data_IF_566167447739
#
_entry.id   IF_566167447739
#
_cell.length_a   1.000
_cell.length_b   1.000
_cell.length_c   1.000
_cell.angle_alpha   90.00
_cell.angle_beta   90.00
_cell.angle_gamma   90.00
#
_symmetry.space_group_name_H-M   'P 1'
#
loop_
_entity.id
_entity.type
_entity.pdbx_description
1 polymer ?
#
# COMPACT_ATOMS: atom_id res chain seq x y z
N UNK A 1 -35.74 -16.30 -23.81
CA UNK A 1 -34.26 -15.82 -22.69
C UNK A 1 -33.58 -17.20 -22.58
N UNK A 2 -32.16 -17.52 -22.87
CA UNK A 2 -31.31 -18.93 -22.33
C UNK A 2 -30.97 -18.13 -21.28
N UNK A 3 -31.31 -19.08 -20.45
CA UNK A 3 -30.73 -18.97 -18.63
C UNK A 3 -29.25 -19.43 -18.78
N UNK A 4 -28.16 -19.20 -18.19
CA UNK A 4 -26.71 -19.11 -18.59
C UNK A 4 -26.26 -19.40 -16.99
N UNK A 5 -26.03 -20.53 -16.83
CA UNK A 5 -25.85 -21.24 -15.52
C UNK A 5 -23.75 -20.38 -15.31
N UNK A 6 -24.46 -19.62 -14.05
CA UNK A 6 -22.43 -18.63 -13.66
C UNK A 6 -22.08 -19.81 -12.87
N UNK A 7 -20.66 -20.25 -13.59
CA UNK A 7 -20.08 -21.39 -12.45
C UNK A 7 -19.05 -20.13 -12.29
N UNK A 8 -18.80 -19.58 -10.29
CA UNK A 8 -18.21 -18.95 -9.75
C UNK A 8 -16.50 -20.21 -10.26
N UNK A 9 -16.36 -21.12 -10.08
CA UNK A 9 -14.84 -22.02 -10.16
C UNK A 9 -14.41 -21.67 -11.68
N UNK A 10 -15.08 -22.03 -12.24
CA UNK A 10 -14.40 -21.68 -13.96
C UNK A 10 -13.95 -20.47 -13.84
N UNK A 11 -14.45 -19.40 -13.65
CA UNK A 11 -14.35 -17.85 -13.82
C UNK A 11 -13.31 -17.20 -12.97
N UNK A 12 -12.49 -18.62 -11.97
CA UNK A 12 -11.99 -18.35 -11.06
C UNK A 12 -10.00 -18.32 -11.76
N UNK A 13 -10.45 -19.36 -12.45
CA UNK A 13 -9.01 -20.11 -13.32
C UNK A 13 -8.58 -19.10 -14.86
N UNK A 14 -7.57 -18.63 -14.73
CA UNK A 14 -6.91 -17.91 -16.24
C UNK A 14 -6.78 -18.94 -16.72
N UNK A 15 -6.82 -19.07 -18.14
CA UNK A 15 -7.13 -19.69 -19.44
C UNK A 15 -6.57 -19.03 -20.55
N UNK A 16 -6.12 -19.54 -21.56
CA UNK A 16 -5.36 -18.84 -22.73
C UNK A 16 -7.19 -18.18 -23.87
N UNK A 17 -7.90 -18.99 -23.85
CA UNK A 17 -9.32 -18.67 -24.30
C UNK A 17 -10.30 -17.72 -23.59
N UNK A 18 -9.66 -17.07 -21.99
CA UNK A 18 -10.44 -16.62 -20.70
C UNK A 18 -9.13 -16.22 -20.15
N UNK A 19 -8.87 -14.84 -20.43
CA UNK A 19 -7.47 -14.31 -19.98
C UNK A 19 -7.86 -13.87 -18.48
N UNK A 20 -9.38 -13.15 -18.91
CA UNK A 20 -10.08 -12.10 -17.99
C UNK A 20 -10.89 -13.04 -16.64
N UNK A 21 -10.20 -13.24 -15.39
CA UNK A 21 -10.94 -13.65 -14.50
C UNK A 21 -11.89 -12.48 -14.05
N UNK A 22 -12.76 -12.05 -14.29
CA UNK A 22 -13.70 -11.38 -14.47
C UNK A 22 -14.93 -12.00 -13.08
N UNK A 23 -14.23 -12.32 -12.32
CA UNK A 23 -15.20 -12.35 -10.76
C UNK A 23 -15.95 -11.26 -10.23
N UNK A 24 -16.95 -11.70 -9.77
CA UNK A 24 -17.12 -10.92 -8.68
C UNK A 24 -16.64 -10.82 -6.85
N UNK A 25 -16.35 -10.52 -6.53
CA UNK A 25 -15.72 -10.04 -5.25
C UNK A 25 -16.70 -9.30 -3.92
N UNK A 26 -16.43 -10.30 -3.12
CA UNK A 26 -17.15 -9.35 -1.71
C UNK A 26 -16.01 -8.29 -1.47
N UNK A 27 -16.73 -7.03 -0.85
CA UNK A 27 -15.70 -6.29 -0.10
C UNK A 27 -15.98 -6.51 1.45
N UNK A 28 -14.96 -7.26 2.00
CA UNK A 28 -15.21 -7.78 3.44
C UNK A 28 -15.21 -6.52 4.11
N UNK A 29 -14.57 -5.23 3.82
CA UNK A 29 -14.34 -4.28 4.31
C UNK A 29 -15.58 -3.01 4.69
N UNK A 30 -16.64 -3.28 3.91
CA UNK A 30 -17.90 -2.57 3.93
C UNK A 30 -18.80 -3.47 5.01
N UNK A 31 -19.60 -2.53 6.10
CA UNK A 31 -20.19 -2.82 6.71
C UNK A 31 -21.39 -3.94 6.20
N UNK A 32 -21.77 -4.81 6.16
CA UNK A 32 -22.93 -5.64 6.20
C UNK A 32 -24.51 -5.15 6.97
N UNK A 33 -24.69 -3.70 5.99
CA UNK A 33 -26.28 -3.21 6.87
C UNK A 33 -27.13 -4.44 6.25
N UNK A 34 -28.38 -4.42 7.11
CA UNK A 34 -29.59 -4.81 6.77
C UNK A 34 -29.93 -3.52 5.73
N UNK A 35 -30.86 -4.09 4.58
CA UNK A 35 -31.94 -5.79 4.42
C UNK A 35 -30.50 -6.12 3.71
N UNK A 36 -29.00 -5.65 3.80
CA UNK A 36 -28.85 -6.72 2.86
C UNK A 36 -28.00 -7.73 3.94
N UNK A 37 -28.28 -9.21 3.38
CA UNK A 37 -27.33 -9.98 4.26
C UNK A 37 -26.13 -10.03 3.55
N UNK A 38 -25.68 -9.37 2.71
CA UNK A 38 -24.14 -9.57 1.77
C UNK A 38 -23.42 -8.69 1.98
N UNK A 39 -22.13 -8.47 1.70
CA UNK A 39 -21.79 -7.10 1.89
C UNK A 39 -21.18 -7.36 0.19
N UNK A 40 -21.16 -5.77 -0.02
CA UNK A 40 -21.77 -5.09 -1.38
C UNK A 40 -20.35 -6.30 -2.17
N UNK A 41 -20.62 -6.29 -3.72
CA UNK A 41 -19.68 -7.05 -4.61
C UNK A 41 -19.27 -6.02 -5.36
N UNK A 42 -18.04 -6.39 -6.21
CA UNK A 42 -17.27 -5.14 -7.20
C UNK A 42 -16.76 -6.55 -8.15
N UNK A 43 -16.34 -5.97 -9.10
CA UNK A 43 -15.72 -6.61 -10.18
C UNK A 43 -14.10 -7.20 -9.63
N UNK A 44 -13.49 -8.00 -10.09
CA UNK A 44 -12.15 -7.58 -9.84
C UNK A 44 -11.39 -6.36 -10.46
N UNK A 45 -11.84 -6.34 -11.72
CA UNK A 45 -10.70 -4.93 -12.06
C UNK A 45 -11.37 -3.29 -11.60
N UNK A 46 -12.52 -3.58 -10.84
CA UNK A 46 -12.82 -2.22 -10.16
C UNK A 46 -13.09 -2.25 -8.76
N UNK A 47 -12.48 -3.33 -7.74
CA UNK A 47 -12.36 -3.12 -5.95
C UNK A 47 -10.86 -2.31 -6.38
N UNK A 48 -10.28 -2.55 -6.86
CA UNK A 48 -9.19 -1.30 -6.60
C UNK A 48 -9.64 -0.03 -6.42
N UNK A 49 -10.11 0.36 -6.86
CA UNK A 49 -10.57 1.98 -7.04
C UNK A 49 -12.01 2.00 -5.97
N UNK A 50 -12.55 1.19 -5.82
CA UNK A 50 -13.52 0.77 -4.84
C UNK A 50 -12.91 1.51 -3.36
N UNK A 51 -11.92 0.00 -2.88
CA UNK A 51 -11.05 0.34 -1.56
C UNK A 51 -9.97 1.82 -1.65
N UNK A 52 -9.53 2.69 -2.77
CA UNK A 52 -9.13 3.24 -2.77
C UNK A 52 -10.10 4.92 -2.81
N UNK A 53 -11.00 4.72 -2.82
CA UNK A 53 -12.13 5.53 -2.89
C UNK A 53 -12.93 5.90 -1.20
N UNK A 54 -13.16 4.67 -1.09
CA UNK A 54 -13.89 4.32 0.08
C UNK A 54 -13.07 3.60 1.59
N UNK A 55 -12.00 3.02 1.50
CA UNK A 55 -11.45 2.47 2.40
C UNK A 55 -9.71 3.06 2.03
N UNK A 56 -9.61 4.08 2.11
CA UNK A 56 -8.21 4.78 1.81
C UNK A 56 -7.04 4.41 3.29
N UNK A 57 -7.47 4.26 4.23
CA UNK A 57 -6.81 3.62 5.03
C UNK A 57 -6.11 1.93 4.75
N UNK A 58 -6.90 1.62 4.21
CA UNK A 58 -6.31 0.27 3.94
C UNK A 58 -5.89 0.19 1.77
N UNK A 59 -5.27 1.39 1.17
CA UNK A 59 -4.44 1.84 0.48
C UNK A 59 -3.43 2.05 0.56
N UNK A 60 -2.52 2.08 -0.07
CA UNK A 60 -1.07 2.34 0.01
C UNK A 60 -0.73 3.24 -1.74
N UNK A 61 -0.55 4.09 -1.42
CA UNK A 61 -0.23 5.51 -2.59
C UNK A 61 1.48 5.23 -3.14
N UNK A 62 2.06 4.46 -2.14
CA UNK A 62 3.37 4.65 -2.87
C UNK A 62 3.68 3.78 -3.49
N UNK A 63 2.96 2.62 -3.25
CA UNK A 63 2.57 0.96 -4.02
C UNK A 63 1.11 1.12 -5.16
N UNK A 64 0.26 1.88 -4.58
CA UNK A 64 -0.71 1.77 -6.01
C UNK A 64 -1.74 0.56 -5.31
N UNK A 65 -1.61 0.06 -4.36
CA UNK A 65 -2.52 -1.68 -3.81
C UNK A 65 -2.93 -1.39 -2.86
N UNK A 66 -3.97 -2.10 -2.65
CA UNK A 66 -4.64 -2.31 -1.37
C UNK A 66 -3.98 -2.98 -0.20
N UNK A 67 -3.71 -2.95 0.96
CA UNK A 67 -2.73 -3.28 2.10
C UNK A 67 -3.57 -3.78 3.49
N UNK A 68 -3.24 -4.67 4.04
CA UNK A 68 -4.18 -4.95 5.52
C UNK A 68 -5.71 -5.11 4.91
N UNK A 69 -5.73 -6.09 3.95
CA UNK A 69 -6.69 -7.12 3.69
C UNK A 69 -6.60 -8.31 4.36
N UNK A 70 -7.55 -8.72 4.91
CA UNK A 70 -7.97 -10.49 5.18
C UNK A 70 -7.55 -11.13 3.93
N UNK A 71 -6.85 -12.62 4.47
CA UNK A 71 -6.62 -13.55 3.21
C UNK A 71 -6.89 -13.74 2.40
N UNK A 72 -8.38 -14.30 2.43
CA UNK A 72 -9.32 -14.52 1.37
C UNK A 72 -9.38 -13.36 0.46
N UNK A 73 -9.98 -12.59 0.79
CA UNK A 73 -9.87 -11.16 0.10
C UNK A 73 -8.38 -10.68 -0.67
N UNK A 74 -7.67 -10.71 -0.66
CA UNK A 74 -5.80 -10.84 -0.89
C UNK A 74 -6.05 -11.21 -1.69
N UNK A 75 -6.24 -12.60 -1.37
CA UNK A 75 -5.76 -13.83 -3.19
C UNK A 75 -6.86 -13.44 -3.97
N UNK A 76 -8.20 -13.45 -4.33
CA UNK A 76 -9.46 -13.02 -4.82
C UNK A 76 -9.08 -11.95 -5.77
N UNK A 77 -8.34 -10.64 -4.91
CA UNK A 77 -8.58 -9.44 -5.77
C UNK A 77 -6.91 -9.31 -6.83
N UNK A 78 -6.04 -10.02 -6.37
CA UNK A 78 -4.94 -10.61 -7.18
C UNK A 78 -4.78 -10.79 -8.16
N UNK A 79 -4.56 -10.07 -9.32
CA UNK A 79 -4.08 -10.33 -10.78
C UNK A 79 -2.85 -10.93 -10.88
N UNK A 80 -3.32 -12.56 -11.43
CA UNK A 80 -1.54 -13.27 -11.63
C UNK A 80 -0.99 -12.37 -12.89
N UNK A 81 0.38 -12.88 -13.37
CA UNK A 81 1.30 -12.54 -13.87
C UNK A 81 0.91 -12.95 -15.22
N UNK A 82 0.10 -14.01 -15.17
CA UNK A 82 -0.36 -15.05 -16.28
C UNK A 82 -1.08 -14.07 -17.24
N UNK A 83 -2.77 -13.46 -16.55
CA UNK A 83 -3.56 -12.32 -16.61
C UNK A 83 -3.10 -11.33 -16.81
N UNK A 84 -2.34 -10.46 -16.73
CA UNK A 84 -1.45 -9.47 -16.76
C UNK A 84 -0.58 -9.37 -18.04
N UNK A 85 0.02 -10.78 -18.12
CA UNK A 85 0.71 -10.63 -19.38
C UNK A 85 -0.68 -10.95 -21.11
N UNK A 86 -1.60 -12.06 -20.43
CA UNK A 86 -2.59 -12.08 -21.38
C UNK A 86 -3.26 -10.47 -21.71
N UNK A 87 -3.46 -9.67 -20.87
CA UNK A 87 -4.30 -8.36 -20.83
C UNK A 87 -3.28 -7.63 -21.79
N UNK A 88 -2.07 -7.44 -21.87
CA UNK A 88 -1.67 -6.82 -22.50
C UNK A 88 -0.95 -6.15 -22.30
N UNK A 89 -0.74 -6.14 -20.62
CA UNK A 89 -0.05 -5.39 -19.75
C UNK A 89 1.30 -5.77 -19.83
N UNK A 90 2.18 -5.06 -21.21
CA UNK A 90 4.04 -5.73 -21.11
C UNK A 90 4.28 -4.36 -20.53
N UNK A 91 4.96 -5.02 -18.84
CA UNK A 91 6.25 -4.60 -17.97
C UNK A 91 6.12 -2.75 -18.56
N UNK A 92 5.84 -1.86 -18.08
CA UNK A 92 5.94 -0.93 -18.12
C UNK A 92 5.41 0.04 -16.79
N UNK A 93 4.48 -0.06 -16.29
CA UNK A 93 4.16 0.72 -14.83
C UNK A 93 4.41 -0.37 -13.61
N UNK A 94 4.59 -0.47 -13.44
CA UNK A 94 5.04 -1.69 -11.89
C UNK A 94 6.68 -1.70 -11.82
N UNK A 95 7.64 -1.36 -12.26
CA UNK A 95 8.63 -1.51 -11.75
C UNK A 95 8.61 -0.89 -10.11
N UNK A 96 8.60 -1.99 -9.10
CA UNK A 96 8.82 -1.30 -7.57
C UNK A 96 10.47 -1.12 -7.79
N UNK A 97 11.01 -0.37 -7.28
CA UNK A 97 12.64 0.23 -7.17
C UNK A 97 12.92 -1.11 -6.10
N UNK A 98 13.69 -2.13 -6.47
CA UNK A 98 13.88 -2.92 -5.69
C UNK A 98 15.78 -2.80 -6.62
N UNK A 99 16.60 -1.60 -6.43
CA UNK A 99 17.96 -1.47 -6.18
C UNK A 99 18.59 -0.07 -5.17
N UNK A 100 18.30 -0.67 -3.80
CA UNK A 100 19.47 0.17 -3.05
C UNK A 100 20.64 -1.31 -3.03
N UNK A 101 21.38 -1.42 -3.47
CA UNK A 101 22.36 -2.30 -3.15
C UNK A 101 23.48 -1.42 -3.79
N UNK A 102 24.24 -1.17 -3.34
CA UNK A 102 26.31 -0.39 -3.02
C UNK A 102 26.27 0.16 -4.22
N UNK A 103 27.15 1.58 -3.70
CA UNK A 103 28.31 1.91 -3.76
C UNK A 103 29.02 2.64 -2.26
N UNK A 104 29.98 2.38 -1.76
CA UNK A 104 31.46 3.03 -0.90
C UNK A 104 32.19 4.25 -1.93
N UNK A 105 31.87 5.45 -1.18
CA UNK A 105 32.29 6.66 -1.71
C UNK A 105 33.60 6.94 -1.22
N UNK A 106 34.72 6.14 -1.60
CA UNK A 106 35.70 6.71 -1.39
C UNK A 106 35.88 8.16 -2.09
N UNK A 107 36.21 9.15 -1.09
CA UNK A 107 37.10 10.18 -2.00
C UNK A 107 37.92 11.02 -0.63
N UNK A 108 39.62 11.54 -1.45
CA UNK A 108 40.34 11.77 -0.43
C UNK A 108 40.01 13.56 -0.39
N UNK A 109 40.89 13.91 0.74
CA UNK A 109 41.26 15.15 0.35
C UNK A 109 40.36 16.16 0.21
N UNK A 110 40.31 17.20 1.00
CA UNK A 110 39.91 18.84 1.43
C UNK A 110 40.37 19.13 2.65
N UNK A 111 41.61 19.90 3.01
CA UNK A 111 41.90 20.37 4.05
C UNK A 111 41.28 21.66 3.52
N UNK A 112 40.56 22.52 5.11
CA UNK A 112 41.05 23.95 6.02
C UNK A 112 40.69 24.47 6.73
N UNK A 113 39.98 25.92 7.68
CA UNK A 113 41.63 25.35 8.55
C UNK A 113 40.41 25.46 9.98
N UNK A 114 41.34 25.25 10.80
CA UNK A 114 41.18 25.50 12.59
C UNK A 114 41.50 27.02 13.04
N UNK A 115 40.51 27.84 12.85
CA UNK A 115 40.48 29.36 13.85
C UNK A 115 39.75 29.20 15.24
N UNK A 116 40.34 29.22 16.09
CA UNK A 116 40.30 29.61 17.49
C UNK A 116 39.12 30.86 17.54
N UNK A 117 38.14 30.81 18.20
CA UNK A 117 38.25 31.91 19.14
C UNK A 117 37.56 31.61 20.47
N UNK A 118 38.56 31.49 21.11
CA UNK A 118 38.07 31.83 22.67
C UNK A 118 37.36 33.04 22.78
N UNK A 119 36.45 33.44 24.21
CA UNK A 119 36.19 33.70 25.19
C UNK A 119 35.08 33.55 25.50
N UNK A 120 34.60 32.92 26.98
CA UNK A 120 35.12 33.49 28.41
C UNK A 120 33.87 34.23 29.30
N UNK A 121 33.39 33.58 29.88
CA UNK A 121 32.35 33.27 30.95
C UNK A 121 32.66 34.82 32.01
N UNK A 122 31.66 35.13 33.08
CA UNK A 122 30.98 34.91 33.77
C UNK A 122 29.93 35.70 34.59
N UNK A 123 29.20 34.35 34.76
CA UNK A 123 28.38 34.63 36.29
C UNK A 123 27.39 35.64 36.61
N UNK A 124 26.01 35.16 37.38
CA UNK A 124 25.27 35.64 38.42
C UNK A 124 23.71 35.24 38.07
N UNK A 125 23.16 35.08 39.24
CA UNK A 125 23.15 34.50 40.64
C UNK A 125 21.19 34.16 40.78
N UNK A 126 21.89 33.48 41.92
CA UNK A 126 20.24 33.08 42.77
C UNK A 126 18.75 32.31 42.13
N UNK A 127 18.53 31.77 42.47
CA UNK A 127 17.70 30.66 44.23
C UNK A 127 16.39 30.94 44.03
N UNK A 128 16.20 29.57 45.07
CA UNK A 128 15.24 28.90 44.87
C UNK A 128 14.15 29.45 45.77
N UNK A 129 12.84 29.22 45.78
CA UNK A 129 11.94 29.32 46.20
C UNK A 129 10.76 28.58 46.39
N UNK A 130 10.46 27.73 47.51
CA UNK A 130 9.78 26.73 48.34
C UNK A 130 8.27 27.46 48.55
N UNK A 131 7.25 26.66 47.87
CA UNK A 131 5.56 27.16 48.90
C UNK A 131 4.89 26.03 48.35
N UNK A 132 4.88 24.64 49.56
CA UNK A 132 4.22 24.22 50.49
C UNK A 132 2.22 24.64 50.01
N UNK A 133 1.58 23.95 49.39
CA UNK A 133 0.31 24.21 49.95
C UNK A 133 0.13 22.43 50.92
N UNK A 134 -0.86 22.35 52.02
CA UNK A 134 -0.92 21.25 52.91
C UNK A 134 0.22 20.74 54.01
#
# INVERSE_FOLDING_TARGET
SRAHSFSYGHRKKYSAATPCTNVPIFCLLCPTTPPRKSPPVFWKYSIYSHIQQAHPQHWDELWSRPTNLGADMALNISISREEMKALGAVHGLFEAPLAHTLQPSLRRGQKRPLDDITNTDPSLEAGPSSRLRI
#
